data_IF_830941463443
#
_entry.id   IF_830941463443
#
_cell.length_a   1.000
_cell.length_b   1.000
_cell.length_c   1.000
_cell.angle_alpha   90.00
_cell.angle_beta   90.00
_cell.angle_gamma   90.00
#
_symmetry.space_group_name_H-M   'P 1'
#
loop_
_entity.id
_entity.type
_entity.pdbx_description
1 polymer ?
#
# COMPACT_ATOMS: atom_id res chain seq x y z
N UNK A 1 8.26 -17.02 -6.70
CA UNK A 1 7.31 -17.40 -7.74
C UNK A 1 6.78 -18.81 -7.80
N UNK A 2 7.56 -19.88 -7.61
CA UNK A 2 7.41 -21.35 -7.67
C UNK A 2 6.17 -21.40 -6.22
N UNK A 3 6.89 -20.91 -5.26
CA UNK A 3 6.23 -21.92 -3.76
C UNK A 3 5.18 -21.04 -3.55
N UNK A 4 4.74 -19.62 -3.96
CA UNK A 4 3.94 -19.30 -3.86
C UNK A 4 3.31 -18.49 -2.32
N UNK A 5 2.41 -18.78 -1.43
CA UNK A 5 1.97 -18.26 -0.41
C UNK A 5 3.17 -19.57 0.46
N UNK A 6 3.24 -20.60 0.71
CA UNK A 6 4.13 -21.07 1.38
C UNK A 6 5.83 -20.33 1.72
N UNK A 7 6.31 -19.81 0.76
CA UNK A 7 7.66 -18.80 0.67
C UNK A 7 7.30 -17.49 1.29
N UNK A 8 6.44 -16.90 1.09
CA UNK A 8 5.71 -15.89 2.22
C UNK A 8 5.83 -16.27 3.02
N UNK A 9 5.17 -17.07 3.56
CA UNK A 9 4.82 -17.42 5.52
C UNK A 9 6.27 -17.89 5.62
N UNK A 10 7.15 -18.74 5.30
CA UNK A 10 8.07 -19.69 5.35
C UNK A 10 9.57 -17.95 5.84
N UNK A 11 9.45 -17.03 4.96
CA UNK A 11 10.16 -15.84 4.83
C UNK A 11 9.37 -14.69 5.97
N UNK A 12 8.44 -14.72 6.20
CA UNK A 12 7.72 -14.23 7.30
C UNK A 12 7.80 -14.39 9.12
N UNK A 13 8.02 -15.88 8.69
CA UNK A 13 8.66 -16.61 9.86
C UNK A 13 9.45 -16.13 10.78
N UNK A 14 9.98 -16.45 9.50
CA UNK A 14 12.17 -16.44 9.89
C UNK A 14 12.50 -14.90 10.35
N UNK A 15 11.98 -13.62 9.29
CA UNK A 15 12.40 -12.76 9.85
C UNK A 15 11.37 -12.15 10.48
N UNK A 16 10.22 -12.14 10.94
CA UNK A 16 9.17 -11.37 11.57
C UNK A 16 9.27 -12.42 12.93
N UNK A 17 9.41 -13.37 13.38
CA UNK A 17 9.84 -14.56 14.50
C UNK A 17 8.52 -14.48 14.53
N UNK A 18 7.73 -15.20 13.20
CA UNK A 18 6.47 -15.28 13.26
C UNK A 18 6.06 -16.94 13.87
N UNK A 19 5.01 -17.81 13.68
CA UNK A 19 4.87 -19.12 13.87
C UNK A 19 3.30 -19.23 12.80
N UNK A 20 3.51 -18.38 12.32
CA UNK A 20 2.54 -18.26 11.04
C UNK A 20 1.57 -20.06 10.45
N UNK A 21 0.83 -20.43 10.43
CA UNK A 21 0.56 -21.73 9.67
C UNK A 21 0.52 -21.53 8.06
N UNK A 22 0.30 -20.69 8.16
CA UNK A 22 -0.54 -20.08 6.85
C UNK A 22 -0.78 -18.84 6.28
N UNK A 23 -1.12 -18.18 4.98
CA UNK A 23 -1.48 -17.28 4.97
C UNK A 23 -2.47 -15.86 5.34
N UNK A 24 -3.79 -16.99 5.81
CA UNK A 24 -5.07 -16.61 6.50
C UNK A 24 -4.95 -16.54 8.20
N UNK A 25 -3.63 -16.83 8.66
CA UNK A 25 -2.98 -16.19 9.92
C UNK A 25 -2.13 -15.21 9.81
N UNK A 26 -2.06 -14.45 8.30
CA UNK A 26 -1.06 -13.02 8.08
C UNK A 26 -1.93 -11.98 7.04
N UNK A 27 -3.21 -12.37 7.15
CA UNK A 27 -4.35 -11.44 6.81
C UNK A 27 -5.26 -11.06 7.49
N UNK A 28 -5.44 -9.55 7.86
CA UNK A 28 -5.98 -8.93 8.89
C UNK A 28 -7.82 -8.66 8.23
N UNK A 29 -8.47 -8.90 8.91
CA UNK A 29 -10.30 -8.76 8.22
C UNK A 29 -10.21 -7.02 8.30
N UNK A 30 -11.43 -6.96 7.45
CA UNK A 30 -11.96 -5.56 7.82
C UNK A 30 -12.57 -5.40 8.69
N UNK A 31 -12.90 -6.45 9.65
CA UNK A 31 -13.49 -6.16 11.14
C UNK A 31 -12.47 -5.92 12.01
N UNK A 32 -11.08 -6.28 11.94
CA UNK A 32 -10.04 -6.05 12.56
C UNK A 32 -9.98 -4.57 12.68
N UNK A 33 -9.50 -4.25 11.73
CA UNK A 33 -9.26 -2.53 10.92
C UNK A 33 -10.17 -1.90 11.48
N UNK A 34 -11.62 -1.69 11.49
CA UNK A 34 -13.01 -1.80 12.15
C UNK A 34 -13.00 -1.17 13.89
N UNK A 35 -12.34 -2.19 14.20
CA UNK A 35 -12.19 -2.50 15.63
C UNK A 35 -10.95 -1.67 15.70
N UNK A 36 -9.68 -1.19 15.60
CA UNK A 36 -8.55 -0.12 15.52
C UNK A 36 -9.25 1.05 15.49
N UNK A 37 -9.88 1.42 14.55
CA UNK A 37 -10.64 3.00 14.42
C UNK A 37 -11.45 2.94 15.41
N UNK A 38 -12.13 2.37 16.23
CA UNK A 38 -13.55 2.66 16.99
C UNK A 38 -13.10 2.40 18.76
N UNK A 39 -11.45 1.83 18.33
CA UNK A 39 -10.91 1.75 19.79
C UNK A 39 -9.99 2.68 20.10
N UNK A 40 -9.60 3.90 19.19
CA UNK A 40 -8.96 4.72 19.15
C UNK A 40 -9.48 6.38 20.16
N UNK A 41 -8.15 6.27 21.09
CA UNK A 41 -9.14 7.75 22.01
C UNK A 41 -9.48 8.82 20.41
N UNK A 42 -10.37 9.29 21.25
CA UNK A 42 -11.29 10.74 20.14
C UNK A 42 -9.97 11.84 20.05
N UNK A 43 -9.13 12.17 20.87
CA UNK A 43 -8.33 13.05 20.49
C UNK A 43 -7.41 12.73 19.07
N UNK A 44 -6.65 11.51 18.84
CA UNK A 44 -6.22 10.51 17.75
C UNK A 44 -6.98 10.78 16.55
N UNK A 45 -7.96 9.90 17.19
CA UNK A 45 -9.53 9.41 15.62
C UNK A 45 -9.26 11.05 15.54
N UNK A 46 -9.62 12.39 15.73
CA UNK A 46 -9.70 13.46 15.24
C UNK A 46 -8.70 13.93 14.69
N UNK A 47 -7.33 13.54 15.00
CA UNK A 47 -6.29 14.28 14.36
C UNK A 47 -5.88 13.40 13.12
N UNK A 48 -6.39 11.94 13.16
CA UNK A 48 -6.37 11.60 11.72
C UNK A 48 -7.04 12.04 11.08
N UNK A 49 -8.23 11.75 11.51
CA UNK A 49 -9.53 12.04 10.22
C UNK A 49 -9.04 13.58 9.80
N UNK A 50 -8.67 14.56 10.49
CA UNK A 50 -8.69 15.79 10.40
C UNK A 50 -7.04 15.89 8.91
N UNK A 51 -5.99 14.89 9.22
CA UNK A 51 -5.18 14.86 8.70
C UNK A 51 -5.79 13.93 7.14
N UNK A 52 -6.64 13.11 7.41
CA UNK A 52 -6.83 12.80 5.66
C UNK A 52 -7.83 13.14 5.52
N UNK A 53 -8.74 14.11 6.11
CA UNK A 53 -9.49 15.41 4.81
C UNK A 53 -8.17 16.30 4.13
N UNK A 54 -7.36 16.61 5.01
CA UNK A 54 -6.22 17.13 4.46
C UNK A 54 -5.67 16.62 2.59
N UNK A 55 -5.13 15.75 3.06
CA UNK A 55 -4.57 15.40 2.45
C UNK A 55 -5.48 14.76 1.29
N UNK A 56 -6.48 14.04 1.10
CA UNK A 56 -7.51 13.90 -0.06
C UNK A 56 -7.90 15.20 -0.66
N UNK A 57 -8.34 16.86 0.19
CA UNK A 57 -8.25 18.01 -0.37
C UNK A 57 -7.30 18.38 -1.35
N UNK A 58 -6.07 18.28 -0.83
CA UNK A 58 -5.04 18.32 -1.85
C UNK A 58 -4.88 17.52 -3.06
N UNK A 59 -5.40 16.21 -2.98
CA UNK A 59 -4.90 15.48 -3.98
C UNK A 59 -6.32 15.28 -4.83
N UNK A 60 -7.64 15.68 -4.73
CA UNK A 60 -8.54 16.04 -5.77
C UNK A 60 -7.86 17.15 -6.50
N UNK A 61 -7.18 18.11 -6.32
CA UNK A 61 -6.79 18.92 -7.15
C UNK A 61 -5.97 18.63 -8.18
N UNK A 62 -5.39 17.23 -8.03
CA UNK A 62 -4.34 16.71 -8.76
C UNK A 62 -4.92 15.93 -9.78
N UNK A 63 -6.46 15.70 -9.87
CA UNK A 63 -6.81 14.99 -10.63
C UNK A 63 -6.42 15.54 -12.13
N UNK A 64 -6.09 14.59 -13.43
CA UNK A 64 -6.21 15.50 -14.93
C UNK A 64 -7.85 14.65 -15.20
N UNK A 65 -8.23 15.59 -15.93
CA UNK A 65 -8.95 14.79 -16.97
C UNK A 65 -8.70 14.45 -18.49
N UNK A 66 -8.99 13.51 -19.02
CA UNK A 66 -9.22 13.31 -20.29
C UNK A 66 -9.29 14.14 -21.65
N UNK A 67 -8.80 14.37 -22.44
CA UNK A 67 -9.81 15.65 -23.35
C UNK A 67 -9.01 14.80 -24.75
N UNK A 68 -9.48 15.12 -26.12
CA UNK A 68 -9.72 14.90 -26.76
C UNK A 68 -10.17 15.90 -28.41
N UNK A 69 -9.80 16.21 -29.84
CA UNK A 69 -10.22 16.66 -30.75
C UNK A 69 -9.97 16.31 -31.65
N UNK A 70 -11.10 16.73 -32.79
CA UNK A 70 -10.59 15.96 -34.62
C UNK A 70 -9.89 17.45 -35.21
N UNK A 71 -8.99 16.46 -35.96
CA UNK A 71 -8.53 17.37 -37.40
C UNK A 71 -9.22 17.43 -38.21
N UNK A 72 -8.80 18.68 -39.35
CA UNK A 72 -9.55 18.70 -40.34
C UNK A 72 -9.70 17.67 -41.51
N UNK A 73 -8.84 16.72 -41.41
CA UNK A 73 -9.02 15.42 -42.13
C UNK A 73 -9.53 14.06 -41.48
N UNK A 74 -10.13 14.52 -40.14
CA UNK A 74 -11.16 13.40 -39.66
C UNK A 74 -10.33 12.66 -38.39
N UNK A 75 -9.24 12.72 -38.44
CA UNK A 75 -7.81 12.73 -37.16
C UNK A 75 -8.39 12.40 -35.73
N UNK A 76 -8.59 11.59 -35.56
CA UNK A 76 -9.01 11.73 -33.53
C UNK A 76 -8.25 11.67 -32.63
N UNK A 77 -7.44 13.00 -32.21
CA UNK A 77 -6.46 12.67 -31.43
C UNK A 77 -6.97 13.65 -30.03
N UNK A 78 -5.92 12.49 -28.81
CA UNK A 78 -6.42 12.61 -27.29
C UNK A 78 -5.67 12.10 -26.03
N UNK A 79 -5.75 12.44 -25.19
CA UNK A 79 -5.47 11.70 -24.03
C UNK A 79 -6.53 11.32 -22.87
N UNK A 80 -6.35 9.95 -22.87
CA UNK A 80 -7.26 9.19 -21.96
C UNK A 80 -6.45 9.29 -20.40
N UNK A 81 -7.30 9.17 -19.41
CA UNK A 81 -6.90 9.01 -18.18
C UNK A 81 -7.73 8.18 -17.34
N UNK A 82 -6.88 6.99 -17.18
CA UNK A 82 -7.75 5.94 -16.25
C UNK A 82 -6.82 5.30 -15.44
N UNK A 83 -7.86 4.89 -13.98
CA UNK A 83 -7.01 4.64 -12.80
C UNK A 83 -6.35 2.76 -12.85
N UNK A 84 -5.83 2.89 -12.15
CA UNK A 84 -4.90 1.21 -12.24
C UNK A 84 -6.19 0.78 -11.62
N UNK A 85 -5.85 -0.75 -11.70
CA UNK A 85 -6.82 -1.72 -11.01
C UNK A 85 -6.68 -2.23 -9.82
N UNK A 86 -5.15 -2.05 -9.43
CA UNK A 86 -4.85 -2.31 -7.90
C UNK A 86 -3.69 -1.74 -7.83
N UNK A 87 -3.69 -1.75 -6.60
CA UNK A 87 -2.10 -1.40 -6.20
C UNK A 87 -1.76 -1.46 -4.83
N UNK A 88 -0.34 -2.06 -4.87
CA UNK A 88 0.15 -2.55 -3.51
C UNK A 88 0.76 -0.97 -2.57
N UNK A 89 0.63 -1.02 -1.31
CA UNK A 89 1.20 -0.33 -0.55
C UNK A 89 1.86 -1.05 0.40
N UNK A 90 3.18 -0.59 0.32
CA UNK A 90 3.95 -1.29 1.35
C UNK A 90 4.37 -0.04 2.71
N UNK A 91 3.72 -0.06 4.15
CA UNK A 91 3.99 0.09 4.80
C UNK A 91 5.11 -0.88 6.03
N UNK A 92 6.11 0.80 6.68
CA UNK A 92 7.06 0.22 7.16
C UNK A 92 6.34 -0.33 8.39
N UNK A 93 6.90 -1.82 9.22
CA UNK A 93 6.24 -1.72 10.77
C UNK A 93 7.30 -2.03 11.13
N UNK A 94 7.17 -2.47 12.72
CA UNK A 94 8.25 -2.75 13.96
C UNK A 94 8.38 -1.29 14.39
N UNK A 95 9.43 -0.85 15.03
CA UNK A 95 9.94 0.37 16.13
C UNK A 95 8.80 1.60 16.07
N UNK A 96 8.39 2.04 14.88
CA UNK A 96 7.84 3.31 14.94
C UNK A 96 6.27 2.75 13.80
N UNK A 97 5.58 3.40 14.13
CA UNK A 97 4.01 3.86 13.64
C UNK A 97 4.36 4.50 12.52
N UNK A 98 4.06 3.80 11.40
CA UNK A 98 3.64 5.27 10.87
C UNK A 98 2.39 5.51 9.71
N UNK A 99 1.36 5.28 10.66
CA UNK A 99 -0.22 6.03 10.34
C UNK A 99 -0.19 7.08 8.70
N UNK A 100 0.98 7.97 8.65
CA UNK A 100 1.16 8.95 7.61
C UNK A 100 1.74 8.00 6.30
N UNK A 101 2.52 7.00 6.48
CA UNK A 101 2.60 6.40 5.78
C UNK A 101 1.19 5.92 4.54
N UNK A 102 0.65 5.10 5.01
CA UNK A 102 -0.51 4.70 5.30
C UNK A 102 -1.58 5.86 4.17
N UNK A 103 -1.55 6.82 4.91
CA UNK A 103 -2.85 7.99 4.59
C UNK A 103 -2.07 8.51 3.11
N UNK A 104 -1.16 8.85 2.90
CA UNK A 104 -0.72 9.56 1.90
C UNK A 104 -0.56 8.65 0.90
N UNK A 105 -0.18 7.38 0.95
CA UNK A 105 -0.33 6.49 -0.04
C UNK A 105 -1.52 6.03 -0.55
N UNK A 106 -2.65 5.48 0.59
CA UNK A 106 -4.04 5.27 0.42
C UNK A 106 -4.53 6.18 -0.31
N UNK A 107 -4.92 7.28 0.72
CA UNK A 107 -5.94 8.46 0.27
C UNK A 107 -5.66 8.78 -1.62
N UNK A 108 -4.60 9.26 -1.83
CA UNK A 108 -4.08 9.29 -3.34
C UNK A 108 -4.93 8.59 -4.61
N UNK A 109 -4.31 7.27 -3.75
CA UNK A 109 -5.15 5.79 -4.75
C UNK A 109 -6.39 5.56 -4.64
N UNK A 110 -6.84 5.80 -4.02
CA UNK A 110 -8.30 5.89 -3.76
C UNK A 110 -9.06 7.41 -4.65
N UNK A 111 -8.38 8.69 -4.24
CA UNK A 111 -8.68 9.56 -5.36
C UNK A 111 -8.77 9.69 -6.83
N UNK A 112 -7.54 8.99 -7.17
CA UNK A 112 -7.19 8.77 -8.61
C UNK A 112 -8.06 7.46 -9.18
N UNK A 113 -9.17 6.98 -8.09
CA UNK A 113 -10.17 6.04 -8.25
C UNK A 113 -9.57 4.40 -8.69
N UNK A 114 -8.34 4.47 -7.96
CA UNK A 114 -8.02 2.45 -7.75
C UNK A 114 -9.16 1.91 -7.19
N UNK A 115 -9.33 1.18 -7.44
CA UNK A 115 -10.38 0.03 -7.07
C UNK A 115 -10.21 -0.86 -6.03
N UNK A 116 -8.88 -1.50 -5.85
CA UNK A 116 -8.37 -2.36 -5.04
C UNK A 116 -7.18 -2.01 -4.59
N UNK A 117 -6.67 -1.56 -2.68
CA UNK A 117 -5.74 -1.27 -2.52
C UNK A 117 -5.37 -2.88 -1.40
N UNK A 118 -3.76 -3.17 -1.64
CA UNK A 118 -3.52 -4.00 -0.82
C UNK A 118 -2.56 -3.37 0.15
N UNK A 119 -2.39 -3.65 1.35
CA UNK A 119 -1.70 -3.21 2.08
C UNK A 119 -0.77 -4.16 2.66
N UNK A 120 0.70 -4.42 2.47
CA UNK A 120 1.81 -5.19 3.26
C UNK A 120 2.49 -3.82 4.76
N UNK A 121 2.41 -4.35 5.46
CA UNK A 121 3.09 -4.33 7.02
C UNK A 121 3.80 -5.19 7.76
N UNK A 122 4.82 -5.08 7.48
CA UNK A 122 5.66 -6.68 9.01
C UNK A 122 5.17 -6.01 10.32
N UNK A 123 4.60 -7.19 11.20
CA UNK A 123 4.81 -7.17 12.23
C UNK A 123 5.70 -7.92 13.56
N UNK A 124 7.06 -7.75 13.27
CA UNK A 124 8.10 -8.66 13.84
C UNK A 124 7.37 -8.72 15.39
N UNK A 125 7.10 -9.89 15.85
CA UNK A 125 6.80 -10.65 16.92
C UNK A 125 5.12 -10.34 17.09
N UNK A 126 4.55 -9.90 16.03
CA UNK A 126 3.25 -10.00 16.48
C UNK A 126 2.61 -9.23 16.49
N UNK A 127 3.04 -8.16 16.90
CA UNK A 127 2.23 -6.84 17.24
C UNK A 127 2.09 -5.88 16.18
N UNK A 128 0.52 -5.86 16.40
CA UNK A 128 -0.33 -4.86 15.33
C UNK A 128 -0.07 -3.88 16.13
N UNK A 129 0.10 -2.12 15.12
CA UNK A 129 -0.14 -1.33 15.35
C UNK A 129 -1.82 -0.32 15.41
N UNK A 130 -2.26 -0.14 16.33
CA UNK A 130 -3.55 -0.07 16.33
C UNK A 130 -3.59 1.51 15.43
N UNK A 131 -2.86 2.34 15.10
CA UNK A 131 -3.10 3.20 14.87
C UNK A 131 -2.71 3.28 13.35
N UNK A 132 -1.92 2.43 12.69
CA UNK A 132 -1.73 1.76 11.45
C UNK A 132 -3.20 1.37 10.76
N UNK A 133 -3.32 0.54 11.91
CA UNK A 133 -5.29 -0.13 11.30
C UNK A 133 -5.87 1.03 10.86
N UNK A 134 -6.14 1.34 11.83
CA UNK A 134 -7.13 2.56 12.14
C UNK A 134 -6.82 3.45 10.55
N UNK A 135 -5.91 4.20 10.57
CA UNK A 135 -5.43 4.59 9.01
C UNK A 135 -5.89 3.68 7.84
N UNK A 136 -5.27 2.64 7.73
CA UNK A 136 -5.69 1.80 7.00
C UNK A 136 -7.73 1.73 6.84
N UNK A 137 -8.12 1.74 8.00
CA UNK A 137 -9.27 1.53 7.50
C UNK A 137 -9.76 2.84 7.00
N UNK A 138 -9.72 3.61 7.52
CA UNK A 138 -10.00 5.69 7.27
C UNK A 138 -9.73 5.45 6.26
N UNK A 139 -8.80 5.03 5.54
CA UNK A 139 -8.23 5.41 4.09
C UNK A 139 -8.97 4.53 3.24
N UNK A 140 -9.95 3.62 3.85
CA UNK A 140 -10.49 2.98 2.56
C UNK A 140 -9.55 2.01 1.76
N UNK A 141 -8.88 1.25 2.87
CA UNK A 141 -8.11 -0.42 2.38
C UNK A 141 -8.65 -1.27 2.11
N UNK A 142 -8.38 -2.31 0.90
CA UNK A 142 -9.20 -3.04 1.03
C UNK A 142 -8.73 -4.52 1.42
N UNK A 143 -7.35 -5.23 1.44
CA UNK A 143 -6.85 -5.81 2.41
C UNK A 143 -5.46 -5.46 2.65
N UNK A 144 -5.09 -5.81 4.22
CA UNK A 144 -4.25 -6.12 5.05
C UNK A 144 -3.56 -7.53 5.31
N UNK A 145 -1.91 -7.40 5.12
CA UNK A 145 -1.14 -8.70 5.09
C UNK A 145 -0.16 -8.19 6.19
N UNK A 146 0.09 -8.87 7.06
CA UNK A 146 0.84 -8.64 8.03
C UNK A 146 2.22 -9.41 7.75
N UNK A 147 2.76 -9.01 6.26
CA UNK A 147 4.08 -9.36 6.30
C UNK A 147 4.79 -8.21 5.07
N UNK A 148 6.15 -8.54 5.41
CA UNK A 148 7.30 -7.43 4.77
C UNK A 148 8.27 -7.78 4.67
N UNK A 149 9.37 -7.03 4.20
CA UNK A 149 10.75 -7.50 3.20
C UNK A 149 10.50 -7.74 1.96
N UNK A 150 11.49 -8.35 1.42
CA UNK A 150 11.69 -8.67 -0.09
C UNK A 150 10.60 -9.60 -0.12
N UNK A 151 9.91 -10.42 0.49
CA UNK A 151 8.97 -11.96 0.42
C UNK A 151 7.79 -10.74 -0.20
N UNK A 152 7.09 -9.75 0.74
CA UNK A 152 6.27 -8.93 0.12
C UNK A 152 6.39 -8.08 -1.30
N UNK A 153 7.56 -7.58 -1.37
CA UNK A 153 7.48 -7.15 -2.74
C UNK A 153 7.47 -7.91 -3.81
N UNK A 154 7.30 -9.16 -3.29
CA UNK A 154 7.43 -10.22 -4.74
C UNK A 154 6.04 -11.08 -4.37
N UNK A 155 5.55 -11.21 -3.32
CA UNK A 155 3.97 -11.38 -2.77
C UNK A 155 3.16 -10.50 -4.29
N UNK A 156 3.39 -9.29 -3.81
CA UNK A 156 2.55 -8.18 -4.36
C UNK A 156 2.95 -7.98 -6.16
N UNK A 157 4.28 -8.01 -6.32
CA UNK A 157 4.67 -8.34 -7.94
C UNK A 157 4.26 -9.62 -8.57
N UNK A 158 3.99 -10.84 -7.49
CA UNK A 158 4.01 -12.26 -9.04
C UNK A 158 2.76 -12.19 -8.31
N UNK A 159 1.81 -12.06 -7.76
CA UNK A 159 0.64 -12.74 -6.86
C UNK A 159 0.98 -13.65 -5.62
N UNK A 160 0.85 -14.34 -5.54
CA UNK A 160 0.56 -16.02 -4.50
C UNK A 160 -1.39 -16.21 -5.09
N UNK A 161 -1.53 -17.53 -4.21
CA UNK A 161 -2.76 -17.83 -3.95
C UNK A 161 -3.48 -16.99 -3.42
N UNK A 162 -3.32 -16.37 -2.03
CA UNK A 162 -3.69 -15.33 -1.31
C UNK A 162 -3.15 -13.81 -2.00
N UNK A 163 -2.36 -13.57 -1.76
CA UNK A 163 -2.21 -12.42 -2.33
C UNK A 163 -2.06 -11.92 -3.68
N UNK A 164 -3.37 -11.13 -3.99
CA UNK A 164 -3.33 -10.68 -5.73
C UNK A 164 -2.24 -10.06 -6.08
N UNK A 165 -1.62 -10.30 -7.59
CA UNK A 165 -0.79 -9.22 -7.84
C UNK A 165 -1.54 -7.95 -8.21
N UNK A 166 -0.57 -6.75 -7.84
CA UNK A 166 -0.47 -5.45 -8.54
C UNK A 166 -0.26 -5.15 -9.36
N UNK A 167 -0.72 -3.67 -9.92
CA UNK A 167 -0.69 -3.12 -11.16
C UNK A 167 0.87 -2.24 -10.77
N UNK A 168 1.08 -1.82 -9.81
CA UNK A 168 1.85 -1.00 -9.00
C UNK A 168 2.44 -1.03 -7.72
N UNK A 169 3.38 -1.00 -7.29
CA UNK A 169 3.95 -0.84 -5.69
C UNK A 169 4.60 0.10 -5.49
N UNK A 170 3.78 0.81 -4.03
CA UNK A 170 4.34 2.46 -3.65
C UNK A 170 4.47 2.14 -2.20
N UNK A 171 5.01 2.89 -1.47
CA UNK A 171 5.56 3.19 -0.80
C UNK A 171 7.03 3.07 0.16
N UNK A 172 7.70 4.07 1.16
CA UNK A 172 8.82 3.59 1.80
C UNK A 172 9.03 2.10 2.32
N UNK A 173 10.49 1.68 2.23
CA UNK A 173 10.95 0.87 2.60
C UNK A 173 12.43 0.79 2.90
N UNK A 174 12.87 -0.32 3.53
CA UNK A 174 13.96 -0.61 4.05
C UNK A 174 14.95 -0.85 3.07
N UNK A 175 16.36 -1.12 2.72
CA UNK A 175 16.99 -1.69 1.90
C UNK A 175 16.82 -2.66 0.84
N UNK A 176 16.35 -3.58 1.62
CA UNK A 176 15.75 -4.84 1.17
C UNK A 176 14.68 -4.91 0.42
N UNK A 177 13.66 -3.90 0.98
CA UNK A 177 12.42 -3.44 0.17
C UNK A 177 13.02 -2.53 -0.97
N UNK A 178 13.74 -1.91 -0.82
CA UNK A 178 13.91 -0.55 -1.97
C UNK A 178 14.88 -1.72 -3.27
N UNK A 179 15.48 -2.74 -3.07
CA UNK A 179 16.28 -3.63 -3.84
C UNK A 179 15.25 -4.80 -4.07
N UNK A 180 14.39 -4.93 -3.53
CA UNK A 180 13.07 -5.75 -4.04
C UNK A 180 12.35 -5.26 -4.99
N UNK A 181 12.31 -3.72 -5.18
CA UNK A 181 11.55 -2.77 -5.85
C UNK A 181 12.21 -2.42 -7.00
N UNK A 182 13.24 -2.75 -7.16
CA UNK A 182 14.33 -2.31 -8.43
C UNK A 182 14.62 -3.73 -9.07
N UNK A 183 14.56 -4.93 -8.68
CA UNK A 183 14.27 -6.56 -9.22
C UNK A 183 13.21 -6.52 -9.91
N UNK A 184 11.75 -5.74 -9.61
CA UNK A 184 10.30 -6.09 -9.84
C UNK A 184 9.90 -5.29 -10.90
N UNK A 185 10.82 -3.72 -10.93
CA UNK A 185 10.36 -2.82 -11.66
C UNK A 185 10.26 -3.22 -13.76
N UNK A 186 9.35 -3.17 -14.20
CA UNK A 186 8.63 -3.70 -15.40
C UNK A 186 7.69 -4.81 -15.45
N UNK A 187 8.17 -5.79 -14.43
CA UNK A 187 6.93 -6.66 -13.77
C UNK A 187 5.97 -5.90 -13.27
N UNK A 188 5.71 -5.07 -12.61
CA UNK A 188 5.13 -4.57 -11.57
C UNK A 188 5.47 -2.77 -11.92
N UNK A 189 5.16 -1.98 -11.50
CA UNK A 189 5.31 -0.67 -11.78
C UNK A 189 5.78 0.25 -9.61
N UNK A 190 6.45 0.74 -10.23
CA UNK A 190 6.81 1.26 -8.61
C UNK A 190 7.10 2.47 -8.29
N UNK A 191 7.20 3.43 -7.37
CA UNK A 191 6.90 4.68 -7.38
C UNK A 191 8.28 5.18 -7.21
N UNK A 192 9.27 4.67 -6.83
CA UNK A 192 10.71 4.93 -7.20
C UNK A 192 11.57 3.88 -6.30
N UNK A 193 13.17 4.20 -6.41
CA UNK A 193 14.11 3.24 -5.90
C UNK A 193 14.84 4.56 -4.69
N UNK A 194 14.13 4.50 -4.02
CA UNK A 194 14.63 5.60 -2.66
C UNK A 194 16.19 5.46 -2.56
N UNK A 195 16.27 6.78 -2.25
CA UNK A 195 17.83 6.83 -2.26
C UNK A 195 18.38 8.12 -0.67
N UNK A 196 19.74 8.90 -0.77
CA UNK A 196 19.23 9.53 0.39
C UNK A 196 18.19 11.18 -0.02
N UNK A 197 17.93 11.46 0.80
CA UNK A 197 16.93 12.81 0.97
C UNK A 197 17.46 13.76 1.66
N UNK A 198 17.72 14.91 1.00
CA UNK A 198 17.96 16.24 1.31
C UNK A 198 17.04 17.01 1.59
N UNK A 199 16.65 17.69 2.67
CA UNK A 199 15.48 18.84 2.81
C UNK A 199 16.26 20.27 2.81
N UNK A 200 16.23 20.91 2.12
CA UNK A 200 16.58 22.85 2.34
C UNK A 200 14.92 23.04 2.76
N UNK A 201 15.16 23.84 4.26
CA UNK A 201 13.90 24.59 5.21
C UNK A 201 14.43 26.30 4.46
#
# INVERSE_FOLDING_TARGET
KVRGDAAVVDYTNKFDRLTAASMANLELSKAEMQKALDGLPADRRAALEAAAGRIKAYHERQKMEGWSYTEADGTMLGQMITPLDRVGLYVPGGKAAYPSSVLMNAIPAKVAGVKELIMVVPTPGGEHNQLVLAAACLAGVDRVFTIGGAQAVGALAYGTQTVPQVDKIVGPGNAYVATAKRRVFGIVGIDMVAGPSEILV
#
